data_IF_762685538954
#
_entry.id   IF_762685538954
#
_cell.length_a   1.000
_cell.length_b   1.000
_cell.length_c   1.000
_cell.angle_alpha   90.00
_cell.angle_beta   90.00
_cell.angle_gamma   90.00
#
_symmetry.space_group_name_H-M   'P 1'
#
loop_
_entity.id
_entity.type
_entity.pdbx_description
1 polymer ?
#
# COMPACT_ATOMS: atom_id res chain seq x y z
N UNK A 1 17.60 -10.34 -13.91
CA UNK A 1 18.44 -11.82 -14.54
C UNK A 1 17.63 -13.07 -14.64
N UNK A 2 17.59 -13.55 -15.14
CA UNK A 2 17.28 -14.80 -15.21
C UNK A 2 18.28 -16.22 -13.95
N UNK A 3 18.08 -17.17 -13.47
CA UNK A 3 18.76 -17.57 -12.27
C UNK A 3 19.92 -18.19 -13.08
N UNK A 4 20.27 -18.49 -14.37
CA UNK A 4 21.12 -18.68 -15.23
C UNK A 4 22.33 -17.65 -15.11
N UNK A 5 21.42 -16.48 -15.55
CA UNK A 5 22.28 -15.37 -15.76
C UNK A 5 22.80 -14.75 -14.28
N UNK A 6 22.42 -14.60 -13.56
CA UNK A 6 22.55 -14.13 -12.43
C UNK A 6 24.31 -14.37 -11.82
N UNK A 7 24.32 -15.39 -11.62
CA UNK A 7 25.93 -15.48 -10.99
C UNK A 7 26.93 -15.25 -11.60
N UNK A 8 26.99 -15.32 -13.39
CA UNK A 8 27.75 -14.96 -14.00
C UNK A 8 27.51 -13.22 -13.72
N UNK A 9 26.66 -12.59 -13.77
CA UNK A 9 26.63 -11.01 -13.72
C UNK A 9 27.04 -10.53 -12.35
N UNK A 10 27.06 -11.49 -11.17
CA UNK A 10 27.62 -10.97 -9.89
C UNK A 10 28.68 -11.03 -9.50
N UNK A 11 29.49 -12.08 -10.49
CA UNK A 11 30.85 -12.20 -10.52
C UNK A 11 31.45 -11.00 -11.15
N UNK A 12 30.92 -10.98 -12.24
CA UNK A 12 31.18 -9.83 -13.15
C UNK A 12 30.82 -8.78 -12.18
N UNK A 13 30.31 -8.10 -11.37
CA UNK A 13 29.94 -6.98 -11.03
C UNK A 13 30.91 -6.44 -9.56
N UNK A 14 31.16 -7.74 -9.19
CA UNK A 14 32.14 -7.51 -7.82
C UNK A 14 33.72 -7.15 -8.05
N UNK A 15 33.76 -7.15 -9.85
CA UNK A 15 35.25 -6.07 -9.62
C UNK A 15 35.09 -4.87 -10.41
N UNK A 16 33.77 -4.40 -10.31
CA UNK A 16 33.72 -2.51 -10.41
C UNK A 16 33.17 -2.25 -9.16
N UNK A 17 32.27 -2.74 -8.67
CA UNK A 17 31.55 -2.79 -7.45
C UNK A 17 32.76 -2.42 -6.56
N UNK A 18 32.48 -1.51 -5.12
CA UNK A 18 32.77 -1.05 -4.23
C UNK A 18 32.25 -1.86 -3.02
N UNK A 19 30.49 -1.84 -3.17
CA UNK A 19 29.88 -2.88 -2.25
C UNK A 19 29.30 -2.96 -3.33
N UNK A 20 28.61 -4.86 -2.73
CA UNK A 20 27.93 -5.71 -4.04
C UNK A 20 26.70 -6.14 -3.49
N UNK A 21 25.62 -5.88 -3.82
CA UNK A 21 24.19 -6.54 -3.32
C UNK A 21 23.19 -7.14 -4.42
N UNK A 22 22.35 -7.93 -3.25
CA UNK A 22 21.71 -8.76 -4.27
C UNK A 22 20.33 -7.96 -3.43
N UNK A 23 19.37 -7.86 -4.94
CA UNK A 23 18.03 -7.99 -4.34
C UNK A 23 16.97 -8.31 -4.82
N UNK A 24 15.76 -8.59 -4.86
CA UNK A 24 14.47 -9.71 -4.85
C UNK A 24 13.67 -8.82 -4.39
N UNK A 25 12.11 -9.44 -5.22
CA UNK A 25 10.67 -8.75 -4.18
C UNK A 25 10.09 -9.45 -4.85
N UNK A 26 9.07 -10.42 -3.42
CA UNK A 26 8.03 -11.17 -3.65
C UNK A 26 6.89 -11.04 -4.22
N UNK A 27 6.64 -9.24 -4.33
CA UNK A 27 5.33 -9.48 -5.06
C UNK A 27 4.44 -8.59 -4.28
N UNK A 28 4.17 -7.40 -4.58
CA UNK A 28 3.29 -6.67 -3.37
C UNK A 28 2.25 -7.14 -2.72
N UNK A 29 1.84 -6.90 -1.34
CA UNK A 29 0.66 -7.74 -0.84
C UNK A 29 1.16 -8.64 -0.36
N UNK A 30 2.00 -9.68 -0.23
CA UNK A 30 2.59 -10.99 -0.02
C UNK A 30 1.40 -11.48 1.54
N UNK A 31 0.98 -12.26 1.16
CA UNK A 31 0.19 -12.67 2.54
C UNK A 31 0.66 -13.95 2.86
N UNK A 32 1.35 -14.53 2.31
CA UNK A 32 2.42 -15.18 2.90
C UNK A 32 3.97 -15.11 3.42
N UNK A 33 4.36 -15.14 4.37
CA UNK A 33 5.66 -15.12 4.53
C UNK A 33 6.68 -15.98 4.16
N UNK A 34 6.28 -17.30 4.29
CA UNK A 34 7.31 -18.44 3.04
C UNK A 34 7.51 -18.00 2.28
N UNK A 35 7.55 -17.15 1.85
CA UNK A 35 7.81 -16.35 0.10
C UNK A 35 8.45 -15.61 0.20
N UNK A 36 9.23 -14.75 1.59
CA UNK A 36 10.61 -14.50 1.44
C UNK A 36 11.28 -15.43 1.81
N UNK A 37 11.30 -16.13 2.52
CA UNK A 37 12.42 -17.29 2.83
C UNK A 37 12.88 -18.33 1.50
N UNK A 38 11.41 -18.31 0.80
CA UNK A 38 11.80 -18.83 -0.48
C UNK A 38 12.65 -18.18 -1.56
N UNK A 39 12.41 -16.69 -2.00
CA UNK A 39 13.63 -15.84 -2.41
C UNK A 39 14.46 -15.79 -1.86
N UNK A 40 15.32 -15.63 -0.30
CA UNK A 40 16.11 -15.41 0.52
C UNK A 40 17.03 -17.05 0.14
N UNK A 41 15.99 -18.25 -0.04
CA UNK A 41 17.11 -19.34 -0.30
C UNK A 41 17.68 -19.61 -1.88
N UNK A 42 17.12 -18.97 -2.22
CA UNK A 42 17.63 -18.76 -4.04
C UNK A 42 18.10 -17.92 -3.94
N UNK A 43 18.28 -16.74 -3.36
CA UNK A 43 19.30 -15.56 -3.28
C UNK A 43 20.92 -16.20 -3.37
N UNK A 44 20.39 -16.66 -1.62
CA UNK A 44 21.56 -17.79 -0.98
C UNK A 44 22.34 -18.90 -2.24
N UNK A 45 21.91 -19.45 -2.86
CA UNK A 45 22.25 -20.20 -4.07
C UNK A 45 22.73 -19.85 -4.74
N UNK A 46 21.99 -18.72 -5.61
CA UNK A 46 22.74 -17.37 -6.70
C UNK A 46 24.53 -17.03 -6.02
N UNK A 47 24.27 -16.79 -5.07
CA UNK A 47 25.73 -16.47 -4.52
C UNK A 47 26.93 -17.15 -4.05
N UNK A 48 26.39 -18.33 -3.90
CA UNK A 48 26.97 -19.67 -3.66
C UNK A 48 27.80 -20.04 -5.26
N UNK A 49 26.74 -20.28 -6.17
CA UNK A 49 27.26 -20.49 -7.36
C UNK A 49 28.14 -19.33 -7.86
N UNK A 50 28.19 -17.99 -7.65
CA UNK A 50 28.83 -16.72 -7.98
C UNK A 50 30.11 -17.21 -7.28
N UNK A 51 30.25 -17.20 -6.41
CA UNK A 51 31.21 -17.45 -5.41
C UNK A 51 31.91 -16.14 -5.48
N UNK A 52 31.30 -15.63 -4.63
CA UNK A 52 31.65 -13.64 -4.37
C UNK A 52 31.27 -13.45 -3.14
N UNK A 53 31.87 -12.35 -2.20
CA UNK A 53 31.31 -11.84 -1.21
C UNK A 53 30.16 -10.66 -1.36
N UNK A 54 28.77 -10.74 -0.86
CA UNK A 54 28.22 -9.39 -1.03
C UNK A 54 28.01 -8.95 0.38
N UNK A 55 28.12 -8.17 -0.20
CA UNK A 55 28.08 -7.04 0.87
C UNK A 55 26.60 -6.65 1.72
N UNK A 56 25.24 -6.74 0.84
CA UNK A 56 24.11 -6.34 0.88
C UNK A 56 23.09 -7.01 0.34
N UNK A 57 22.17 -7.61 1.45
CA UNK A 57 21.06 -8.36 0.69
C UNK A 57 19.73 -7.48 1.29
N UNK A 58 18.92 -7.29 -0.02
CA UNK A 58 17.71 -6.49 -0.23
C UNK A 58 16.50 -6.95 -0.11
N UNK A 59 15.22 -7.43 1.14
CA UNK A 59 14.60 -8.37 0.50
C UNK A 59 13.25 -7.50 -0.28
N UNK A 60 13.57 -6.50 -0.45
CA UNK A 60 12.88 -5.86 -1.73
C UNK A 60 11.30 -5.29 -0.49
N UNK A 61 10.45 -5.04 -1.36
CA UNK A 61 8.58 -4.91 -0.73
C UNK A 61 7.97 -6.10 -0.82
N UNK A 62 6.89 -5.89 -0.93
CA UNK A 62 6.02 -6.81 -0.06
C UNK A 62 5.00 -7.19 1.23
N UNK A 63 5.86 -6.42 2.01
CA UNK A 63 5.02 -6.92 3.36
C UNK A 63 3.18 -5.83 3.39
N UNK A 64 2.49 -6.45 3.37
CA UNK A 64 0.94 -6.19 3.20
C UNK A 64 0.99 -5.21 4.16
N UNK A 65 -0.45 -4.74 3.73
CA UNK A 65 -1.62 -3.53 5.17
C UNK A 65 -2.89 -4.90 4.99
N UNK A 66 -3.80 -4.37 6.14
CA UNK A 66 -4.71 -5.21 6.21
C UNK A 66 -6.03 -4.12 5.40
N UNK A 67 -6.72 -5.16 4.56
CA UNK A 67 -8.11 -4.94 3.92
C UNK A 67 -9.09 -5.75 4.37
N UNK A 68 -10.20 -4.87 4.27
CA UNK A 68 -11.62 -5.88 4.32
C UNK A 68 -11.53 -7.29 3.86
N UNK A 69 -12.15 -7.89 4.72
CA UNK A 69 -11.46 -9.58 4.30
C UNK A 69 -10.02 -9.86 3.73
N UNK A 70 -8.98 -9.31 4.03
CA UNK A 70 -7.84 -9.39 4.01
C UNK A 70 -7.41 -9.03 5.33
N UNK A 71 -6.85 -10.27 5.99
CA UNK A 71 -6.00 -10.32 7.50
C UNK A 71 -4.87 -10.91 7.28
N UNK A 72 -3.19 -10.27 6.83
CA UNK A 72 -2.59 -10.64 6.43
C UNK A 72 -1.84 -10.98 8.16
N UNK A 73 -0.98 -12.30 8.45
CA UNK A 73 -0.28 -12.54 9.23
C UNK A 73 0.26 -11.07 10.52
N UNK A 74 0.93 -11.01 11.57
CA UNK A 74 1.69 -10.06 12.01
C UNK A 74 3.00 -9.33 11.33
N UNK A 75 3.15 -8.39 11.40
CA UNK A 75 4.35 -7.86 10.55
C UNK A 75 6.33 -8.85 11.11
N UNK A 76 5.65 -9.15 12.75
CA UNK A 76 6.42 -9.46 13.54
C UNK A 76 7.22 -11.05 13.07
N UNK A 77 6.19 -11.74 12.10
CA UNK A 77 6.44 -12.63 11.77
C UNK A 77 7.07 -12.66 10.73
N UNK A 78 6.84 -11.79 9.49
CA UNK A 78 8.01 -11.31 8.48
C UNK A 78 9.12 -11.28 8.66
N UNK A 79 9.55 -10.32 9.67
CA UNK A 79 10.44 -9.47 10.28
C UNK A 79 11.78 -11.00 10.81
N UNK A 80 10.90 -12.36 11.48
CA UNK A 80 11.43 -13.36 11.98
C UNK A 80 11.80 -14.21 11.19
N UNK A 81 10.52 -14.30 10.02
CA UNK A 81 11.68 -15.20 9.05
C UNK A 81 12.62 -14.53 8.13
N UNK A 82 13.03 -13.67 7.72
CA UNK A 82 13.85 -12.84 7.12
C UNK A 82 15.07 -12.40 7.85
N UNK A 83 14.47 -12.50 9.31
CA UNK A 83 15.81 -12.51 9.86
C UNK A 83 16.46 -13.63 10.30
N UNK A 84 15.86 -14.76 10.18
CA UNK A 84 16.14 -16.43 10.33
C UNK A 84 17.37 -16.90 9.49
N UNK A 85 16.27 -16.70 8.00
CA UNK A 85 16.86 -16.69 6.63
C UNK A 85 18.63 -16.26 6.83
N UNK A 86 18.22 -14.73 7.03
CA UNK A 86 19.51 -14.33 7.12
C UNK A 86 21.01 -14.59 7.57
N UNK A 87 20.41 -15.05 8.71
CA UNK A 87 21.32 -15.54 9.87
C UNK A 87 22.17 -16.55 8.88
N UNK A 88 21.35 -17.25 8.34
CA UNK A 88 21.70 -18.64 7.44
C UNK A 88 22.60 -18.63 5.97
N UNK A 89 22.80 -17.36 5.80
CA UNK A 89 23.16 -16.83 4.48
C UNK A 89 24.42 -16.78 4.72
N UNK A 90 25.39 -17.45 2.95
CA UNK A 90 27.07 -16.95 3.39
C UNK A 90 27.27 -15.98 2.91
N UNK A 91 26.85 -15.05 3.37
CA UNK A 91 27.40 -13.83 3.31
C UNK A 91 28.44 -13.07 4.27
N UNK A 92 29.10 -12.25 3.73
CA UNK A 92 29.95 -11.08 5.08
C UNK A 92 29.44 -11.37 6.50
N UNK A 93 29.83 -11.44 7.11
CA UNK A 93 29.62 -11.33 8.70
C UNK A 93 28.94 -9.28 9.09
N UNK A 94 29.95 -8.54 8.38
CA UNK A 94 28.89 -7.04 8.32
C UNK A 94 28.13 -6.93 6.97
N UNK A 95 28.00 -7.96 6.54
CA UNK A 95 27.00 -7.38 5.39
C UNK A 95 25.43 -7.10 6.16
N UNK A 96 24.69 -5.70 5.09
CA UNK A 96 23.80 -5.32 5.37
C UNK A 96 22.33 -5.97 5.05
N UNK A 97 20.95 -5.75 5.71
CA UNK A 97 20.32 -6.44 5.68
C UNK A 97 18.81 -5.17 5.33
N UNK A 98 18.38 -5.11 4.28
CA UNK A 98 17.65 -3.89 3.76
C UNK A 98 16.13 -4.73 3.27
N UNK A 99 15.48 -3.43 3.38
CA UNK A 99 13.67 -4.06 2.48
C UNK A 99 13.42 -2.64 2.22
N UNK A 100 12.13 -2.81 1.38
CA UNK A 100 11.49 -1.34 0.86
C UNK A 100 10.29 -1.31 1.22
N UNK A 101 10.07 -1.28 2.39
CA UNK A 101 8.39 -1.21 2.48
C UNK A 101 7.53 -0.38 1.84
N UNK A 102 6.79 -0.22 0.74
CA UNK A 102 5.96 0.29 0.60
C UNK A 102 4.56 0.53 1.03
N UNK A 103 3.66 -0.21 0.69
CA UNK A 103 2.50 -0.17 0.98
C UNK A 103 2.21 -0.49 2.67
N UNK A 104 2.99 -1.26 3.56
CA UNK A 104 3.02 -1.54 4.77
C UNK A 104 2.57 -0.20 5.70
N UNK A 105 3.88 1.17 5.00
CA UNK A 105 4.08 1.74 5.71
C UNK A 105 3.16 2.79 5.57
N UNK A 106 2.10 3.20 4.35
CA UNK A 106 1.48 4.24 4.27
C UNK A 106 0.00 3.87 4.12
N UNK A 107 -0.01 2.63 4.06
CA UNK A 107 -1.72 2.74 3.42
C UNK A 107 -2.41 2.72 4.34
N UNK A 108 -2.24 2.48 5.56
CA UNK A 108 -3.36 3.10 6.41
C UNK A 108 -2.99 4.74 6.51
N UNK A 109 -2.30 5.68 5.84
CA UNK A 109 -2.22 6.93 6.26
C UNK A 109 -2.92 7.92 5.42
N UNK A 110 -3.73 7.28 4.86
CA UNK A 110 -4.53 8.46 3.81
C UNK A 110 -6.30 7.78 3.07
N UNK A 111 -7.07 9.25 3.48
CA UNK A 111 -8.46 9.01 3.27
C UNK A 111 -8.18 10.17 1.87
N UNK A 112 -9.39 9.16 0.86
CA UNK A 112 -9.87 10.59 0.00
C UNK A 112 -10.81 10.53 0.09
N UNK A 113 -11.17 11.68 -0.39
CA UNK A 113 -12.95 12.38 -0.04
C UNK A 113 -13.42 13.00 -1.41
N UNK A 114 -14.23 12.15 -1.95
CA UNK A 114 -15.11 12.19 -3.40
C UNK A 114 -16.51 12.96 -3.18
N UNK A 115 -16.79 13.94 -3.49
CA UNK A 115 -17.47 14.35 -3.39
C UNK A 115 -19.20 13.56 -4.79
N UNK A 116 -19.72 13.60 -4.48
CA UNK A 116 -20.83 12.68 -5.80
C UNK A 116 -21.70 14.04 -6.04
N UNK A 117 -21.08 14.07 -7.16
CA UNK A 117 -21.71 15.05 -8.28
C UNK A 117 -23.08 14.62 -8.92
N UNK A 118 -23.30 13.38 -9.19
CA UNK A 118 -24.99 12.99 -9.98
C UNK A 118 -24.94 11.13 -9.75
N UNK A 119 -26.28 11.13 -9.35
CA UNK A 119 -26.73 10.32 -8.82
C UNK A 119 -27.72 9.76 -10.48
N UNK A 120 -27.53 8.17 -10.69
CA UNK A 120 -28.15 8.34 -12.21
C UNK A 120 -28.19 6.78 -12.07
N UNK A 121 -29.40 6.11 -12.23
CA UNK A 121 -29.72 4.46 -12.44
C UNK A 121 -29.13 3.39 -11.63
N UNK A 122 -29.11 4.05 -10.42
CA UNK A 122 -28.68 3.49 -9.29
C UNK A 122 -26.97 3.34 -8.90
N UNK A 123 -26.64 4.56 -9.91
CA UNK A 123 -24.93 4.35 -9.94
C UNK A 123 -24.70 6.16 -9.24
N UNK A 124 -23.62 6.38 -9.08
CA UNK A 124 -22.90 7.14 -8.18
C UNK A 124 -21.70 7.54 -8.91
N UNK A 125 -21.95 9.10 -10.00
CA UNK A 125 -20.77 9.98 -10.05
C UNK A 125 -20.12 10.46 -9.50
N UNK A 126 -18.94 10.62 -9.38
CA UNK A 126 -17.69 11.02 -8.31
C UNK A 126 -17.04 12.30 -8.83
N UNK A 127 -16.56 13.48 -7.78
CA UNK A 127 -15.54 13.62 -9.26
C UNK A 127 -14.00 13.35 -8.80
N UNK A 128 -14.19 11.99 -8.36
CA UNK A 128 -12.55 11.36 -8.96
C UNK A 128 -12.39 10.17 -9.37
N UNK A 129 -11.71 9.33 -9.32
CA UNK A 129 -11.93 8.08 -10.35
C UNK A 129 -10.38 6.95 -10.65
N UNK A 130 -10.47 6.00 -11.65
CA UNK A 130 -9.38 5.02 -11.88
C UNK A 130 -8.30 6.26 -12.41
N UNK A 131 -8.43 7.22 -12.85
CA UNK A 131 -7.64 8.00 -13.07
C UNK A 131 -6.90 8.69 -12.44
N UNK A 132 -7.44 9.18 -11.16
CA UNK A 132 -7.18 10.08 -10.55
C UNK A 132 -6.74 9.44 -9.25
N UNK A 133 -7.34 9.48 -7.61
CA UNK A 133 -6.66 9.17 -6.73
C UNK A 133 -7.08 7.53 -6.52
N UNK A 134 -8.30 7.12 -6.83
CA UNK A 134 -8.70 5.93 -6.68
C UNK A 134 -8.33 4.58 -7.83
N UNK A 135 -6.89 4.98 -7.97
CA UNK A 135 -6.62 4.04 -8.78
C UNK A 135 -6.43 2.29 -8.96
N UNK A 136 -6.08 2.58 -7.56
CA UNK A 136 -6.26 1.15 -6.45
C UNK A 136 -7.33 0.08 -6.45
N UNK A 137 -8.21 1.40 -6.15
CA UNK A 137 -9.83 1.44 -5.89
C UNK A 137 -10.49 0.55 -7.22
N UNK A 138 -9.88 1.28 -8.22
CA UNK A 138 -10.68 0.80 -9.65
C UNK A 138 -10.01 -0.79 -10.29
N UNK A 139 -8.60 -1.08 -10.16
CA UNK A 139 -7.84 -1.96 -10.52
C UNK A 139 -7.73 -3.41 -10.00
N UNK A 140 -7.28 -3.06 -8.56
CA UNK A 140 -6.64 -4.27 -7.73
C UNK A 140 -8.05 -5.32 -7.50
N UNK A 141 -9.11 -4.48 -7.76
CA UNK A 141 -10.31 -5.37 -7.47
C UNK A 141 -10.49 -6.27 -6.51
N UNK A 142 -9.50 -5.55 -5.41
CA UNK A 142 -9.98 -5.51 -3.69
C UNK A 142 -10.75 -4.44 -3.06
N UNK A 143 -11.84 -5.17 -2.06
CA UNK A 143 -12.60 -4.03 -1.34
C UNK A 143 -11.90 -3.20 -0.70
N UNK A 144 -11.51 -1.95 -0.80
CA UNK A 144 -11.46 -0.52 0.04
C UNK A 144 -12.70 -0.48 0.83
N UNK A 145 -12.95 0.18 2.03
CA UNK A 145 -13.81 0.10 3.12
C UNK A 145 -14.05 1.79 2.38
N UNK A 146 -15.55 1.96 3.18
CA UNK A 146 -16.02 3.04 2.56
C UNK A 146 -16.98 3.83 3.24
N UNK A 147 -16.79 5.23 3.65
CA UNK A 147 -18.34 5.71 4.24
C UNK A 147 -18.75 6.89 3.47
N UNK A 148 -20.04 7.21 3.61
CA UNK A 148 -20.88 8.46 3.40
C UNK A 148 -20.56 9.64 4.71
N UNK A 149 -20.77 10.65 3.80
CA UNK A 149 -20.77 11.99 5.12
C UNK A 149 -21.71 12.84 3.93
N UNK A 150 -22.74 13.17 4.87
CA UNK A 150 -23.47 14.33 4.87
C UNK A 150 -23.06 16.26 5.32
N UNK A 151 -22.79 16.45 4.54
CA UNK A 151 -22.62 18.53 5.29
C UNK A 151 -23.45 18.79 6.59
N UNK A 152 -24.70 18.48 5.73
CA UNK A 152 -26.15 19.23 6.55
C UNK A 152 -27.11 18.58 6.74
N UNK A 153 -26.43 16.89 7.28
CA UNK A 153 -27.62 15.95 8.45
C UNK A 153 -27.23 15.06 8.38
N UNK A 154 -27.85 14.01 8.65
CA UNK A 154 -27.65 12.47 8.54
C UNK A 154 -28.68 11.88 7.49
N UNK A 155 -27.95 10.44 7.37
CA UNK A 155 -28.23 9.58 6.75
C UNK A 155 -29.47 9.11 7.14
N UNK A 156 -30.98 8.84 6.62
CA UNK A 156 -32.13 7.91 6.96
C UNK A 156 -32.53 6.85 6.45
N UNK A 157 -31.67 6.68 5.90
CA UNK A 157 -31.93 5.40 3.97
C UNK A 157 -31.33 4.37 4.65
N UNK A 158 -31.54 3.39 4.49
CA UNK A 158 -30.84 1.59 5.03
C UNK A 158 -29.64 1.55 4.26
N UNK A 159 -29.15 0.79 3.71
CA UNK A 159 -27.81 0.25 3.01
C UNK A 159 -27.94 -0.08 1.68
N UNK A 160 -27.41 0.71 0.82
CA UNK A 160 -27.45 -0.44 -0.27
C UNK A 160 -26.04 -0.28 -1.51
N UNK A 161 -25.75 -1.35 -2.20
CA UNK A 161 -24.78 -1.55 -2.92
C UNK A 161 -24.95 -0.61 -4.33
N UNK A 162 -23.40 0.78 -4.25
CA UNK A 162 -23.63 1.12 -5.52
C UNK A 162 -22.61 0.56 -6.73
N UNK A 163 -22.86 1.39 -8.00
CA UNK A 163 -21.50 1.55 -8.82
C UNK A 163 -21.04 2.95 -8.86
N UNK A 164 -19.62 2.82 -9.16
CA UNK A 164 -18.99 3.80 -8.85
C UNK A 164 -18.74 4.25 -10.29
N UNK A 165 -18.57 5.77 -10.88
CA UNK A 165 -17.94 6.03 -12.16
C UNK A 165 -17.02 7.43 -11.41
N UNK A 166 -15.88 7.64 -12.61
CA UNK A 166 -15.09 8.95 -12.36
C UNK A 166 -15.68 9.94 -12.99
N UNK A 167 -15.19 11.13 -13.45
CA UNK A 167 -15.67 12.35 -13.50
C UNK A 167 -15.33 12.16 -15.25
N UNK A 168 -14.27 11.28 -15.89
CA UNK A 168 -13.99 10.89 -17.20
C UNK A 168 -14.84 10.35 -18.21
N UNK A 169 -15.03 11.28 -19.47
CA UNK A 169 -15.50 10.26 -20.45
C UNK A 169 -15.21 8.98 -20.75
N UNK A 170 -14.22 8.26 -20.14
CA UNK A 170 -13.98 6.77 -20.56
C UNK A 170 -14.28 6.10 -20.21
N UNK A 171 -14.98 4.84 -20.57
CA UNK A 171 -15.67 3.65 -19.94
C UNK A 171 -14.71 2.90 -18.91
N UNK A 172 -13.43 2.88 -18.68
CA UNK A 172 -12.69 2.41 -17.90
C UNK A 172 -12.37 3.26 -16.56
N UNK A 173 -13.40 4.64 -16.61
CA UNK A 173 -13.32 5.31 -15.25
C UNK A 173 -14.78 4.94 -14.35
N UNK A 174 -14.57 3.21 -14.19
CA UNK A 174 -15.60 2.39 -13.77
C UNK A 174 -15.22 1.61 -12.73
N UNK A 175 -16.01 1.78 -11.58
CA UNK A 175 -15.97 0.48 -10.46
C UNK A 175 -16.76 -0.10 -9.90
N UNK A 176 -16.87 -1.21 -10.35
CA UNK A 176 -18.51 -2.29 -10.54
C UNK A 176 -18.92 -2.03 -8.79
N UNK A 177 -17.71 -2.47 -7.92
CA UNK A 177 -18.03 -2.64 -6.59
C UNK A 177 -18.01 -3.78 -5.83
N UNK A 178 -18.59 -3.99 -5.29
CA UNK A 178 -19.65 -3.50 -4.22
C UNK A 178 -19.03 -2.29 -3.46
N UNK A 179 -19.70 -1.16 -3.77
CA UNK A 179 -19.89 -0.02 -2.57
C UNK A 179 -21.07 -0.04 -1.50
N UNK A 180 -20.84 -0.51 -0.59
CA UNK A 180 -22.14 -0.17 0.57
C UNK A 180 -22.35 1.16 1.33
N UNK A 181 -23.41 1.49 0.89
CA UNK A 181 -23.43 3.40 1.26
C UNK A 181 -25.28 3.40 1.23
N UNK A 182 -25.22 4.58 2.39
CA UNK A 182 -26.56 4.64 2.57
C UNK A 182 -27.66 5.12 1.40
N UNK A 183 -28.84 4.24 1.31
CA UNK A 183 -29.73 4.20 0.40
C UNK A 183 -30.06 5.43 -0.37
N UNK A 184 -30.10 6.50 0.67
CA UNK A 184 -30.62 8.17 0.62
C UNK A 184 -29.45 9.02 -0.31
N UNK A 185 -28.39 8.10 -0.39
CA UNK A 185 -27.13 9.67 -0.52
C UNK A 185 -27.59 10.42 -1.51
N UNK A 186 -27.41 11.24 -1.70
CA UNK A 186 -27.31 12.64 -2.79
C UNK A 186 -26.23 12.82 -3.39
N UNK A 187 -26.68 13.67 -4.21
CA UNK A 187 -25.78 14.95 -5.16
C UNK A 187 -25.23 15.90 -3.90
N UNK A 188 -24.05 16.16 -4.26
CA UNK A 188 -23.20 17.12 -2.82
C UNK A 188 -22.98 15.69 -1.42
N UNK A 189 -23.14 15.06 -1.55
CA UNK A 189 -22.64 14.22 0.02
C UNK A 189 -21.38 13.78 -0.76
N UNK A 190 -20.60 13.12 0.08
CA UNK A 190 -19.33 12.73 0.52
C UNK A 190 -18.83 11.35 0.59
N UNK A 191 -18.08 10.64 -0.64
CA UNK A 191 -17.37 9.14 0.03
C UNK A 191 -16.34 9.13 0.33
N UNK A 192 -15.99 8.81 1.58
CA UNK A 192 -14.52 8.67 2.31
C UNK A 192 -14.01 7.24 1.82
N UNK A 193 -13.24 7.26 0.92
CA UNK A 193 -12.38 5.97 0.66
C UNK A 193 -10.93 5.90 1.87
N UNK A 194 -11.14 4.68 2.78
CA UNK A 194 -10.03 4.48 3.14
C UNK A 194 -8.90 3.66 2.75
N UNK A 195 -8.17 3.76 4.17
CA UNK A 195 -6.89 2.66 3.54
C UNK A 195 -6.28 2.88 1.54
N UNK A 196 -6.06 4.74 0.96
CA UNK A 196 -5.75 4.64 -0.28
C UNK A 196 -4.14 5.43 -0.05
N UNK A 197 -3.32 5.39 1.18
CA UNK A 197 -2.10 6.28 0.86
C UNK A 197 -1.16 5.27 -0.04
N UNK A 198 -1.42 4.20 0.14
CA UNK A 198 -0.59 3.48 -0.96
C UNK A 198 -1.05 3.77 -2.64
N UNK A 199 -0.15 3.64 -3.67
CA UNK A 199 -0.57 3.36 -4.73
C UNK A 199 -1.88 3.80 -5.17
N UNK A 200 -2.43 5.00 -4.46
CA UNK A 200 -3.73 5.79 -4.82
C UNK A 200 -3.09 7.23 -5.62
N UNK A 201 -2.68 7.94 -4.53
CA UNK A 201 -2.82 9.35 -4.78
C UNK A 201 -0.96 9.39 -6.03
N UNK A 202 -0.21 8.76 -5.79
CA UNK A 202 1.14 8.00 -6.54
C UNK A 202 1.12 7.84 -7.64
N UNK A 203 -0.10 7.32 -8.20
CA UNK A 203 -0.84 7.20 -9.21
C UNK A 203 -1.32 8.27 -10.02
N UNK A 204 -2.08 8.97 -9.49
CA UNK A 204 -2.82 10.17 -9.87
C UNK A 204 -2.10 11.24 -11.55
N UNK A 205 -2.92 11.16 -12.28
CA UNK A 205 -3.04 11.46 -13.60
C UNK A 205 -3.76 12.98 -13.57
N UNK A 206 -3.50 13.75 -14.84
CA UNK A 206 -4.52 14.81 -15.11
C UNK A 206 -5.18 14.91 -16.24
N UNK A 207 -5.38 13.76 -16.27
CA UNK A 207 -6.75 13.02 -17.50
C UNK A 207 -7.70 13.64 -17.46
N UNK A 208 -8.19 14.60 -18.79
CA UNK A 208 -9.55 15.46 -18.87
C UNK A 208 -9.48 16.43 -17.99
N UNK A 209 -8.00 16.65 -17.36
CA UNK A 209 -7.96 18.11 -16.69
C UNK A 209 -8.21 18.16 -15.53
N UNK A 210 -8.84 16.61 -15.01
CA UNK A 210 -9.22 16.76 -13.21
C UNK A 210 -7.67 16.07 -12.80
N UNK A 211 -8.21 16.07 -11.33
CA UNK A 211 -6.91 15.38 -10.20
C UNK A 211 -6.71 16.80 -9.00
N UNK A 212 -7.41 18.37 -9.23
CA UNK A 212 -7.27 19.61 -8.13
C UNK A 212 -7.59 18.74 -6.70
N UNK A 213 -7.08 18.95 -5.94
CA UNK A 213 -6.90 17.53 -4.72
C UNK A 213 -6.29 18.98 -3.48
N UNK A 214 -7.03 19.29 -2.23
CA UNK A 214 -6.85 19.83 -0.84
C UNK A 214 -5.84 18.70 0.09
N UNK A 215 -4.84 18.70 0.67
CA UNK A 215 -4.44 17.37 1.51
C UNK A 215 -4.71 18.45 3.60
N UNK A 216 -5.42 17.56 3.77
CA UNK A 216 -5.65 18.22 5.47
C UNK A 216 -5.25 16.88 6.05
N UNK A 217 -4.32 17.20 6.97
CA UNK A 217 -4.01 16.35 7.81
C UNK A 217 -4.76 16.60 9.27
N UNK A 218 -5.20 15.04 9.94
CA UNK A 218 -6.17 15.04 10.51
C UNK A 218 -5.43 13.86 12.00
N UNK A 219 -6.20 13.77 12.65
CA UNK A 219 -5.81 13.02 14.23
C UNK A 219 -6.23 11.63 14.07
N UNK A 220 -7.40 11.26 13.54
CA UNK A 220 -8.32 10.42 13.27
C UNK A 220 -7.37 9.16 13.07
N UNK A 221 -7.46 7.92 13.92
CA UNK A 221 -6.88 6.52 13.42
C UNK A 221 -7.03 6.06 12.30
N UNK A 222 -6.11 5.07 11.62
CA UNK A 222 -7.01 4.69 10.70
C UNK A 222 -8.14 3.67 10.86
N UNK A 223 -8.70 3.36 9.99
CA UNK A 223 -10.20 2.36 10.14
C UNK A 223 -9.60 1.19 10.29
N UNK A 224 -8.47 0.90 10.01
CA UNK A 224 -7.92 -0.79 9.91
C UNK A 224 -6.39 -0.62 10.56
N UNK A 225 -5.98 -0.88 11.61
CA UNK A 225 -4.40 -0.94 11.67
C UNK A 225 -3.41 -2.10 11.74
N UNK A 226 -2.95 -2.65 11.30
CA UNK A 226 -1.96 -3.96 11.49
C UNK A 226 -0.78 -3.28 12.73
N UNK A 227 -1.42 -2.31 13.21
CA UNK A 227 -0.13 -1.92 14.38
C UNK A 227 -0.95 -1.55 15.66
N UNK A 228 -2.18 -1.88 15.72
CA UNK A 228 -3.13 -1.61 17.21
C UNK A 228 -2.52 -2.84 17.78
N UNK A 229 -1.95 -3.02 18.88
CA UNK A 229 -1.19 -4.38 19.28
C UNK A 229 0.12 -4.44 19.79
N UNK A 230 1.04 -3.70 18.58
CA UNK A 230 2.13 -3.36 19.23
C UNK A 230 2.91 -2.54 20.86
N UNK A 231 2.42 -3.32 21.58
CA UNK A 231 3.05 -2.47 22.96
C UNK A 231 4.34 -1.13 22.47
N UNK A 232 4.16 0.06 22.89
CA UNK A 232 5.13 1.32 22.36
C UNK A 232 6.43 0.76 23.03
N UNK A 233 7.27 0.24 22.67
CA UNK A 233 8.11 -0.37 23.54
C UNK A 233 9.11 1.36 23.00
N UNK A 234 9.14 2.26 23.77
CA UNK A 234 9.26 3.35 24.23
C UNK A 234 10.72 3.17 23.59
N UNK A 235 11.79 3.75 22.77
CA UNK A 235 13.39 4.18 23.02
C UNK A 235 13.06 4.92 23.98
N UNK A 236 14.24 4.81 24.54
CA UNK A 236 14.59 6.11 25.94
C UNK A 236 14.78 7.34 25.03
N UNK A 237 13.79 8.39 25.28
CA UNK A 237 13.75 9.52 24.68
C UNK A 237 15.24 10.52 24.88
N UNK A 238 15.26 10.73 23.56
CA UNK A 238 16.12 12.04 23.60
C UNK A 238 14.83 13.08 23.19
N UNK A 239 14.65 14.20 24.15
CA UNK A 239 13.48 15.44 24.20
C UNK A 239 13.30 15.59 22.39
N UNK A 240 11.97 15.29 22.18
CA UNK A 240 11.42 15.70 20.61
C UNK A 240 9.71 15.67 20.89
N UNK A 241 8.72 16.68 20.90
CA UNK A 241 7.59 16.46 20.91
C UNK A 241 6.93 15.06 20.29
N UNK A 242 6.23 14.34 21.04
CA UNK A 242 5.62 13.56 20.66
C UNK A 242 4.45 13.27 19.35
N UNK A 243 4.90 13.24 18.14
CA UNK A 243 4.12 13.34 17.03
C UNK A 243 3.49 12.41 17.15
N UNK A 244 2.42 12.37 17.06
CA UNK A 244 0.85 11.48 16.94
C UNK A 244 0.52 11.35 15.66
N UNK A 245 0.55 10.09 15.66
CA UNK A 245 -0.24 9.37 14.26
C UNK A 245 -1.11 10.15 13.33
N UNK A 246 -0.50 11.07 12.80
CA UNK A 246 -1.45 12.00 11.94
C UNK A 246 -2.01 11.07 10.31
N UNK A 247 -3.27 11.08 10.52
CA UNK A 247 -3.62 10.23 9.11
C UNK A 247 -3.72 12.06 7.76
N UNK A 248 -3.90 11.60 6.74
CA UNK A 248 -4.50 12.59 6.01
C UNK A 248 -5.48 12.14 5.17
N UNK A 249 -6.33 13.19 5.08
CA UNK A 249 -7.90 13.54 4.29
C UNK A 249 -7.51 14.29 3.26
N UNK A 250 -7.05 13.77 1.95
CA UNK A 250 -7.22 14.15 0.71
C UNK A 250 -8.32 14.44 0.26
N UNK A 251 -8.92 15.98 0.11
CA UNK A 251 -10.55 16.05 -0.33
C UNK A 251 -10.31 16.64 -1.51
N UNK A 252 -10.80 16.09 -2.70
CA UNK A 252 -10.97 16.39 -4.06
C UNK A 252 -12.24 17.30 -4.20
N UNK A 253 -11.34 18.40 -5.34
CA UNK A 253 -11.87 19.67 -5.19
C UNK A 253 -12.70 20.04 -6.34
#
# INVERSE_FOLDING_TARGET
ASETDAAPLLQKARGYADNLGVSFHVGSQCMNPSAFRDAMDLASRIIVKAGVIVDVVDVGGGFPSAYPGMAPPDLELYVNVIKSAFEGMPVAMNAKLWCEPGRAMVAESTSILARVELVKNGALHINDGSYGNLFDAAHCKWPFPVKAHRPDGVFEGGEQTFKLYGPTCDSLDAMEGPFTLPADIREGDYIEFGMLGAYGVAMQTRFNGFGETEDIAVQDQPWTSMYSGVEKRQPAAPRRTARKTSRRLKVVS
#
